data_IF_462445421193
#
_entry.id   IF_462445421193
#
_cell.length_a   1.000
_cell.length_b   1.000
_cell.length_c   1.000
_cell.angle_alpha   90.00
_cell.angle_beta   90.00
_cell.angle_gamma   90.00
#
_symmetry.space_group_name_H-M   'P 1'
#
loop_
_entity.id
_entity.type
_entity.pdbx_description
1 polymer ?
#
# COMPACT_ATOMS: atom_id res chain seq x y z
N UNK A 1 -15.36 -13.69 -1.73
CA UNK A 1 -14.49 -13.81 -0.71
C UNK A 1 -12.65 -14.33 -0.87
N UNK A 2 -12.00 -13.86 -1.06
CA UNK A 2 -10.26 -14.07 -1.88
C UNK A 2 -9.46 -14.47 -0.37
N UNK A 3 -8.37 -15.32 -0.75
CA UNK A 3 -7.32 -15.35 0.31
C UNK A 3 -6.19 -14.44 0.56
N UNK A 4 -5.66 -14.05 1.98
CA UNK A 4 -4.98 -12.34 1.93
C UNK A 4 -3.19 -13.16 0.82
N UNK A 5 -2.98 -13.88 1.14
CA UNK A 5 -1.89 -14.53 -0.10
C UNK A 5 -2.26 -14.18 -1.75
N UNK A 6 -3.46 -14.33 -2.11
CA UNK A 6 -4.08 -13.92 -3.26
C UNK A 6 -4.15 -12.07 -3.77
N UNK A 7 -4.82 -11.85 -2.25
CA UNK A 7 -4.64 -10.42 -2.25
C UNK A 7 -3.26 -9.85 -2.35
N UNK A 8 -2.56 -9.98 -2.00
CA UNK A 8 -1.30 -9.80 -1.42
C UNK A 8 -0.49 -9.28 -2.73
N UNK A 9 -0.73 -10.55 -3.54
CA UNK A 9 0.18 -10.98 -5.00
C UNK A 9 -0.44 -9.61 -5.96
N UNK A 10 -1.75 -9.42 -6.06
CA UNK A 10 -2.29 -8.63 -6.63
C UNK A 10 -1.64 -7.17 -6.37
N UNK A 11 -1.97 -6.53 -5.54
CA UNK A 11 -1.09 -5.55 -4.70
C UNK A 11 0.55 -5.23 -5.43
N UNK A 12 0.74 -6.27 -5.02
CA UNK A 12 2.61 -6.74 -5.43
C UNK A 12 2.55 -6.50 -7.30
N UNK A 13 1.78 -7.15 -8.09
CA UNK A 13 1.72 -6.92 -9.20
C UNK A 13 1.58 -5.68 -9.88
N UNK A 14 0.36 -4.71 -9.21
CA UNK A 14 -0.09 -3.43 -9.19
C UNK A 14 0.72 -2.55 -9.30
N UNK A 15 1.45 -2.79 -8.04
CA UNK A 15 2.44 -1.56 -7.70
C UNK A 15 4.19 -1.93 -8.53
N UNK A 16 4.06 -2.59 -9.51
CA UNK A 16 5.73 -3.60 -10.08
C UNK A 16 6.18 -2.30 -10.31
N UNK A 17 5.88 -1.19 -11.14
CA UNK A 17 6.10 -0.06 -11.84
C UNK A 17 6.40 1.14 -10.87
N UNK A 18 5.83 1.05 -9.56
CA UNK A 18 6.21 2.11 -8.41
C UNK A 18 7.87 1.93 -8.22
N UNK A 19 7.82 3.64 -8.07
CA UNK A 19 9.38 3.42 -7.56
C UNK A 19 8.80 3.78 -6.09
N UNK A 20 10.09 3.80 -5.49
CA UNK A 20 10.10 3.40 -3.50
C UNK A 20 9.19 4.75 -2.61
N UNK A 21 9.11 6.01 -3.13
CA UNK A 21 8.48 6.49 -2.66
C UNK A 21 6.80 6.51 -3.08
N UNK A 22 7.04 6.35 -4.15
CA UNK A 22 5.70 6.05 -4.86
C UNK A 22 4.70 4.51 -3.99
N UNK A 23 5.53 3.77 -4.01
CA UNK A 23 4.85 2.40 -2.68
C UNK A 23 4.79 3.12 -1.63
N UNK A 24 5.86 3.82 -0.89
CA UNK A 24 5.64 4.55 0.38
C UNK A 24 3.91 5.41 0.44
N UNK A 25 3.50 5.87 -0.70
CA UNK A 25 2.86 6.66 -0.72
C UNK A 25 1.26 5.68 -0.68
N UNK A 26 1.63 4.71 -1.64
CA UNK A 26 0.55 4.01 -1.93
C UNK A 26 -0.08 2.91 -0.57
N UNK A 27 0.83 2.46 0.11
CA UNK A 27 0.75 1.64 1.27
C UNK A 27 0.37 2.01 2.13
N UNK A 28 0.96 3.05 2.93
CA UNK A 28 1.45 4.47 3.99
C UNK A 28 0.85 5.56 4.23
N UNK A 29 1.74 6.57 3.70
CA UNK A 29 1.86 7.92 3.64
C UNK A 29 0.25 8.57 3.46
N UNK A 30 -0.43 8.10 2.26
CA UNK A 30 -1.58 8.73 1.96
C UNK A 30 -2.24 8.00 3.10
N UNK A 31 -2.31 7.09 3.82
CA UNK A 31 -3.46 6.55 4.74
C UNK A 31 -3.07 7.47 6.11
N UNK A 32 -2.04 7.46 6.62
CA UNK A 32 -1.52 8.51 7.25
C UNK A 32 -2.21 9.58 7.32
N UNK A 33 -2.16 10.56 6.44
CA UNK A 33 -2.01 11.97 6.20
C UNK A 33 -3.64 12.03 5.72
N UNK A 34 -4.65 11.19 5.53
CA UNK A 34 -6.43 11.45 5.11
C UNK A 34 -6.84 11.08 6.62
N UNK A 35 -6.24 9.63 7.17
CA UNK A 35 -7.00 8.94 8.37
C UNK A 35 -6.89 9.39 9.80
N UNK A 36 -5.57 10.18 9.13
CA UNK A 36 -4.60 11.34 10.46
C UNK A 36 -4.00 10.12 11.62
N UNK A 37 -4.04 8.84 11.22
CA UNK A 37 -3.27 8.48 11.55
C UNK A 37 -1.84 8.73 11.92
N UNK A 38 -1.45 8.77 13.82
CA UNK A 38 -0.26 8.89 13.88
C UNK A 38 0.39 7.63 13.78
N UNK A 39 1.54 8.24 12.99
CA UNK A 39 2.63 7.12 12.92
C UNK A 39 4.04 7.50 14.23
N UNK A 40 3.30 6.34 15.25
CA UNK A 40 4.16 6.20 16.27
C UNK A 40 6.18 6.21 16.01
#
# INVERSE_FOLDING_TARGET
SCSYHVLWNTFKRIASGCSDAEKANLFHETATRVYRIDAA
#
